data_IF_121716952377
#
_entry.id   IF_121716952377
#
_cell.length_a   1.000
_cell.length_b   1.000
_cell.length_c   1.000
_cell.angle_alpha   90.00
_cell.angle_beta   90.00
_cell.angle_gamma   90.00
#
_symmetry.space_group_name_H-M   'P 1'
#
loop_
_entity.id
_entity.type
_entity.pdbx_description
1 polymer ?
#
# COMPACT_ATOMS: atom_id res chain seq x y z
N UNK A 1 50.37 -34.61 49.97
CA UNK A 1 49.99 -33.60 49.82
C UNK A 1 49.69 -32.98 48.29
N UNK A 2 48.94 -33.76 47.45
CA UNK A 2 48.28 -33.38 46.12
C UNK A 2 47.48 -32.69 46.07
N UNK A 3 47.53 -31.56 44.91
CA UNK A 3 46.65 -30.40 44.81
C UNK A 3 45.57 -30.75 43.59
N UNK A 4 44.90 -31.44 43.57
CA UNK A 4 43.61 -31.68 42.02
C UNK A 4 43.45 -30.46 41.72
N UNK A 5 43.70 -29.71 40.33
CA UNK A 5 43.20 -28.82 39.92
C UNK A 5 41.87 -29.30 38.93
N UNK A 6 40.44 -28.71 39.38
CA UNK A 6 39.46 -29.16 38.66
C UNK A 6 39.20 -27.92 37.55
N UNK A 7 39.79 -28.24 36.15
CA UNK A 7 38.93 -26.97 35.04
C UNK A 7 37.90 -27.56 34.94
N UNK A 8 37.23 -26.21 35.35
CA UNK A 8 35.39 -26.24 34.30
C UNK A 8 35.78 -25.44 33.12
N UNK A 9 35.13 -26.51 31.83
CA UNK A 9 35.53 -25.59 30.79
C UNK A 9 34.01 -25.19 31.13
N UNK A 10 34.26 -24.08 30.45
CA UNK A 10 32.57 -22.88 30.21
C UNK A 10 32.60 -23.70 28.71
N UNK A 11 31.67 -24.40 28.30
CA UNK A 11 31.26 -24.05 26.89
C UNK A 11 30.12 -22.60 26.70
N UNK A 12 30.49 -21.76 25.96
CA UNK A 12 29.68 -20.76 25.77
C UNK A 12 28.68 -21.36 25.09
N UNK A 13 27.51 -21.27 25.43
CA UNK A 13 26.23 -21.33 24.41
C UNK A 13 26.04 -20.00 23.56
N UNK A 14 26.62 -19.55 22.65
CA UNK A 14 25.89 -18.74 20.77
C UNK A 14 25.81 -19.35 20.58
N UNK A 15 24.46 -19.53 20.09
CA UNK A 15 23.72 -19.61 19.42
C UNK A 15 21.92 -19.69 19.39
N UNK A 16 21.82 -18.71 20.19
CA UNK A 16 20.23 -18.69 20.50
C UNK A 16 19.18 -17.30 19.63
N UNK A 17 20.08 -16.00 18.99
CA UNK A 17 18.79 -15.20 19.10
C UNK A 17 18.86 -14.99 17.91
N UNK A 18 19.26 -15.53 16.55
CA UNK A 18 19.25 -15.64 14.81
C UNK A 18 17.96 -16.28 14.61
N UNK A 19 17.79 -17.43 15.38
CA UNK A 19 16.22 -18.53 14.76
C UNK A 19 14.85 -17.62 15.30
N UNK A 20 15.08 -16.95 16.21
CA UNK A 20 13.96 -16.40 17.22
C UNK A 20 13.29 -15.28 16.27
N UNK A 21 14.26 -14.36 15.32
CA UNK A 21 13.88 -13.49 14.47
C UNK A 21 13.00 -13.52 13.46
N UNK A 22 13.54 -15.11 12.97
CA UNK A 22 13.06 -15.67 11.80
C UNK A 22 11.45 -16.03 11.64
N UNK A 23 10.95 -15.92 12.65
CA UNK A 23 9.28 -16.11 12.92
C UNK A 23 8.99 -14.84 13.32
N UNK A 24 8.90 -13.81 13.08
CA UNK A 24 8.38 -13.26 13.01
C UNK A 24 6.52 -13.76 12.23
N UNK A 25 5.71 -14.20 13.16
CA UNK A 25 4.55 -15.05 12.83
C UNK A 25 3.87 -14.03 12.18
N UNK A 26 3.22 -14.46 10.68
CA UNK A 26 2.15 -13.25 10.24
C UNK A 26 1.27 -13.34 11.02
N UNK A 27 1.19 -12.22 11.73
CA UNK A 27 -0.11 -11.85 12.85
C UNK A 27 -1.44 -11.61 12.20
N UNK A 28 -2.46 -12.44 12.36
CA UNK A 28 -3.76 -12.59 12.20
C UNK A 28 -4.11 -11.23 11.46
N UNK A 29 -4.70 -10.69 10.01
CA UNK A 29 -5.11 -9.76 9.54
C UNK A 29 -6.15 -8.95 9.85
N UNK A 30 -6.80 -7.89 10.18
CA UNK A 30 -8.05 -7.67 10.10
C UNK A 30 -8.78 -7.14 9.04
N UNK A 31 -9.46 -7.75 8.29
CA UNK A 31 -10.10 -7.58 6.74
C UNK A 31 -11.49 -7.71 7.02
N UNK A 32 -12.18 -7.16 5.97
CA UNK A 32 -13.45 -7.35 5.31
C UNK A 32 -13.37 -8.33 4.41
N UNK A 33 -13.49 -9.49 3.93
CA UNK A 33 -14.45 -10.26 3.14
C UNK A 33 -15.40 -10.28 2.43
N UNK A 34 -15.46 -9.94 1.02
CA UNK A 34 -16.79 -9.50 0.23
C UNK A 34 -16.68 -10.56 -0.64
N UNK A 35 -17.98 -11.30 -0.34
CA UNK A 35 -18.40 -12.00 -1.44
C UNK A 35 -19.39 -11.80 -2.43
N UNK A 36 -19.88 -12.65 -3.57
CA UNK A 36 -20.51 -12.23 -4.55
C UNK A 36 -21.44 -12.53 -4.42
N UNK A 37 -22.74 -11.70 -4.92
CA UNK A 37 -22.85 -10.92 -5.99
C UNK A 37 -22.60 -9.57 -5.61
N UNK A 38 -21.56 -9.30 -6.42
CA UNK A 38 -20.65 -7.47 -6.67
C UNK A 38 -21.51 -7.28 -8.09
N UNK A 39 -21.43 -5.70 -8.22
CA UNK A 39 -21.33 -5.09 -9.16
C UNK A 39 -20.41 -5.00 -10.47
N UNK A 40 -21.10 -5.41 -11.67
CA UNK A 40 -20.02 -5.83 -12.60
C UNK A 40 -19.20 -4.50 -12.93
N UNK A 41 -17.56 -4.83 -12.94
CA UNK A 41 -16.80 -3.91 -13.59
C UNK A 41 -17.00 -2.85 -12.29
N UNK A 42 -17.06 -3.15 -11.24
CA UNK A 42 -16.99 -2.49 -10.38
C UNK A 42 -15.90 -2.22 -9.61
N UNK A 43 -15.26 -1.13 -8.86
CA UNK A 43 -14.30 -1.26 -7.73
C UNK A 43 -14.56 -1.99 -6.69
N UNK A 44 -13.23 -2.08 -5.84
CA UNK A 44 -13.21 -2.45 -4.26
C UNK A 44 -14.47 -1.66 -3.37
N UNK A 45 -14.20 -0.26 -3.76
CA UNK A 45 -15.54 0.16 -2.73
C UNK A 45 -16.90 0.46 -3.61
N UNK A 46 -16.85 -0.17 -4.58
CA UNK A 46 -18.19 -0.74 -5.04
C UNK A 46 -18.76 -2.24 -4.23
N UNK A 47 -17.87 -2.92 -4.70
CA UNK A 47 -17.62 -4.20 -4.34
C UNK A 47 -18.44 -4.33 -2.71
N UNK A 48 -17.74 -3.28 -1.50
CA UNK A 48 -18.23 -3.14 -0.89
C UNK A 48 -19.54 -3.00 -0.45
N UNK A 49 -20.13 -1.98 -1.25
CA UNK A 49 -21.86 -1.08 -1.46
C UNK A 49 -22.54 -2.55 -1.81
N UNK A 50 -22.23 -3.39 -2.19
CA UNK A 50 -23.25 -4.46 -3.51
C UNK A 50 -23.04 -5.73 -2.66
N UNK A 51 -21.54 -5.97 -2.04
CA UNK A 51 -21.36 -7.59 -2.11
C UNK A 51 -21.63 -7.91 -0.80
N UNK A 52 -21.71 -9.30 -0.35
CA UNK A 52 -22.05 -10.27 1.20
C UNK A 52 -20.39 -9.43 2.15
N UNK A 53 -20.75 -8.94 3.10
CA UNK A 53 -19.48 -8.21 3.63
C UNK A 53 -19.43 -9.35 5.03
N UNK A 54 -18.24 -9.97 4.92
CA UNK A 54 -17.50 -10.85 6.22
C UNK A 54 -16.58 -10.15 6.99
N UNK A 55 -16.41 -9.42 7.98
CA UNK A 55 -14.99 -8.82 8.96
C UNK A 55 -14.36 -9.87 9.56
N UNK A 56 -13.38 -10.04 9.62
CA UNK A 56 -12.79 -11.38 10.18
C UNK A 56 -11.33 -10.72 10.28
N UNK A 57 -10.45 -12.30 10.45
CA UNK A 57 -9.32 -12.08 10.52
C UNK A 57 -9.09 -13.08 9.68
N UNK A 58 -7.54 -12.11 8.86
CA UNK A 58 -7.18 -13.20 7.24
C UNK A 58 -6.22 -14.01 8.33
N UNK A 59 -6.25 -15.65 8.44
CA UNK A 59 -5.70 -16.29 9.06
C UNK A 59 -4.27 -16.91 7.53
N UNK A 60 -3.09 -16.45 7.39
CA UNK A 60 -1.87 -16.83 6.48
C UNK A 60 -2.66 -18.95 6.60
N UNK A 61 -1.98 -19.87 5.34
CA UNK A 61 -1.42 -21.03 5.17
C UNK A 61 -0.28 -20.94 5.34
N UNK A 62 -0.35 -21.95 6.48
CA UNK A 62 0.88 -23.14 6.82
C UNK A 62 2.26 -22.50 6.06
N UNK A 63 2.06 -23.60 5.14
CA UNK A 63 3.24 -24.13 4.02
C UNK A 63 2.63 -23.77 2.51
N UNK A 64 2.87 -23.63 1.55
CA UNK A 64 2.67 -23.93 -0.02
C UNK A 64 2.59 -25.80 -0.24
N UNK A 65 1.64 -26.43 -0.63
CA UNK A 65 1.57 -27.94 -1.40
C UNK A 65 2.78 -27.97 -2.09
N UNK A 66 3.12 -27.11 -2.92
CA UNK A 66 4.11 -27.01 -4.41
C UNK A 66 4.86 -25.78 -4.26
N UNK A 67 5.92 -25.59 -4.69
CA UNK A 67 6.73 -24.43 -5.37
C UNK A 67 6.06 -23.78 -6.15
N UNK A 68 5.39 -23.23 -6.30
CA UNK A 68 4.09 -22.61 -7.20
C UNK A 68 4.84 -21.28 -7.38
N UNK A 69 5.22 -20.62 -8.85
CA UNK A 69 5.60 -19.93 -9.20
C UNK A 69 4.41 -18.51 -9.80
N UNK A 70 4.74 -17.59 -8.81
CA UNK A 70 3.93 -16.27 -9.04
C UNK A 70 4.48 -15.14 -8.96
N UNK A 71 4.35 -14.43 -10.24
CA UNK A 71 4.56 -13.03 -11.02
C UNK A 71 3.84 -11.95 -9.93
N UNK A 72 4.40 -11.13 -9.84
CA UNK A 72 3.83 -9.74 -8.95
C UNK A 72 4.49 -8.89 -10.04
N UNK A 73 2.95 -7.64 -11.10
CA UNK A 73 3.52 -6.85 -11.77
C UNK A 73 3.47 -5.38 -11.03
N UNK A 74 4.53 -4.76 -10.83
CA UNK A 74 4.16 -3.52 -9.97
C UNK A 74 4.39 -2.73 -10.91
N UNK A 75 3.36 -1.03 -10.81
CA UNK A 75 3.67 0.05 -11.65
C UNK A 75 5.20 0.16 -11.48
N UNK A 76 6.15 0.60 -10.53
CA UNK A 76 7.77 1.02 -10.88
C UNK A 76 7.93 0.24 -9.17
N UNK A 77 9.53 0.91 -8.90
CA UNK A 77 10.02 0.46 -7.84
C UNK A 77 10.57 1.99 -7.10
N UNK A 78 10.10 2.95 -7.43
CA UNK A 78 10.64 4.35 -7.25
C UNK A 78 10.15 5.12 -5.98
N UNK A 79 8.55 4.86 -5.48
CA UNK A 79 8.73 5.15 -4.20
C UNK A 79 8.59 3.70 -3.64
N UNK A 80 8.81 4.13 -1.97
CA UNK A 80 9.18 3.56 -0.96
C UNK A 80 8.09 2.47 -0.48
N UNK A 81 6.37 2.84 -1.04
CA UNK A 81 5.65 2.29 -1.14
C UNK A 81 5.58 0.89 -0.98
N UNK A 82 6.11 0.68 -2.84
CA UNK A 82 6.43 -0.44 -3.49
C UNK A 82 7.26 -1.49 -2.71
N UNK A 83 8.41 -0.47 -2.14
CA UNK A 83 9.62 -1.15 -1.28
C UNK A 83 8.79 -2.21 -0.24
N UNK A 84 7.95 -1.87 0.93
CA UNK A 84 7.35 -1.98 1.51
C UNK A 84 6.55 -3.45 0.93
N UNK A 85 5.44 -3.27 -0.18
CA UNK A 85 4.75 -4.60 -1.01
C UNK A 85 5.93 -5.60 -1.25
N UNK A 86 6.96 -4.88 -1.83
CA UNK A 86 8.09 -6.43 -2.70
C UNK A 86 8.96 -6.94 -0.95
N UNK A 87 9.27 -6.27 0.24
CA UNK A 87 9.31 -6.80 1.35
C UNK A 87 8.05 -7.86 1.94
N UNK A 88 6.90 -7.20 1.60
CA UNK A 88 5.39 -8.21 2.28
C UNK A 88 5.73 -9.42 1.08
N UNK A 89 5.87 -9.07 -0.37
CA UNK A 89 6.15 -10.31 -0.63
C UNK A 89 6.65 -11.46 -0.41
N UNK A 90 8.63 -11.14 -0.97
CA UNK A 90 9.46 -11.80 -0.65
C UNK A 90 8.81 -12.29 0.94
N UNK A 91 9.15 -11.87 2.02
CA UNK A 91 8.84 -12.17 3.07
C UNK A 91 8.28 -13.61 3.42
N UNK A 92 7.01 -13.42 2.59
CA UNK A 92 6.30 -14.07 2.68
C UNK A 92 6.17 -15.71 1.72
N UNK A 93 6.72 -15.07 0.37
CA UNK A 93 7.04 -16.28 -0.50
C UNK A 93 8.06 -17.17 0.50
N UNK A 94 9.36 -16.63 1.26
CA UNK A 94 10.31 -17.63 1.75
C UNK A 94 9.33 -18.29 2.44
N UNK A 95 8.78 -17.99 3.22
CA UNK A 95 7.80 -18.30 4.37
C UNK A 95 6.68 -19.40 4.24
N UNK A 96 6.29 -19.30 2.94
CA UNK A 96 5.30 -20.50 2.05
C UNK A 96 5.76 -21.39 1.28
N UNK A 97 7.18 -21.27 1.00
CA UNK A 97 8.15 -21.64 -0.15
C UNK A 97 7.70 -21.94 -1.27
N UNK A 98 7.93 -20.83 -1.87
CA UNK A 98 6.71 -20.18 -3.29
C UNK A 98 7.98 -19.59 -4.09
N UNK A 99 7.99 -19.75 -5.56
CA UNK A 99 8.88 -18.73 -5.98
C UNK A 99 7.88 -17.18 -6.40
N UNK A 100 8.57 -16.24 -6.07
CA UNK A 100 8.09 -14.97 -6.38
C UNK A 100 8.72 -13.93 -7.17
N UNK A 101 8.03 -13.22 -8.05
CA UNK A 101 9.23 -12.69 -9.22
C UNK A 101 8.47 -11.53 -9.20
N UNK A 102 8.69 -10.36 -9.01
CA UNK A 102 8.49 -9.06 -9.24
C UNK A 102 8.52 -8.31 -10.29
N UNK A 103 7.84 -8.14 -11.23
CA UNK A 103 8.33 -7.36 -12.73
C UNK A 103 7.67 -5.88 -13.05
N UNK A 104 8.60 -4.78 -12.33
CA UNK A 104 7.91 -3.79 -12.62
C UNK A 104 7.98 -3.15 -13.83
N UNK A 105 6.73 -2.37 -13.97
CA UNK A 105 7.41 -1.12 -14.94
C UNK A 105 7.94 -0.33 -14.72
N UNK A 106 8.28 0.94 -15.69
CA UNK A 106 8.86 2.22 -15.49
C UNK A 106 8.09 3.36 -14.75
N UNK A 107 6.73 3.38 -14.25
CA UNK A 107 6.12 4.30 -14.26
C UNK A 107 4.47 4.33 -14.37
N UNK A 108 3.57 4.95 -13.92
CA UNK A 108 2.27 5.17 -14.36
C UNK A 108 2.10 5.83 -15.31
N UNK A 109 3.06 5.88 -16.51
CA UNK A 109 2.96 6.36 -17.27
C UNK A 109 3.49 5.47 -18.39
N UNK A 110 4.04 4.78 -18.01
CA UNK A 110 4.51 3.23 -18.99
C UNK A 110 3.53 1.74 -18.94
N UNK A 111 2.18 2.63 -19.24
CA UNK A 111 1.52 0.89 -19.44
C UNK A 111 1.73 0.46 -20.09
N UNK A 112 2.22 0.43 -21.60
CA UNK A 112 2.96 -0.31 -22.40
C UNK A 112 3.57 -0.96 -22.10
N UNK A 113 5.07 -1.32 -21.04
CA UNK A 113 5.62 -1.50 -20.24
C UNK A 113 5.30 -2.57 -19.18
N UNK A 114 3.58 -1.91 -18.55
CA UNK A 114 3.45 -3.11 -17.47
C UNK A 114 2.58 -4.28 -18.64
N UNK A 115 2.33 -3.50 -19.61
CA UNK A 115 1.42 -4.61 -20.63
C UNK A 115 2.25 -5.84 -21.18
N UNK A 116 3.60 -5.72 -21.39
CA UNK A 116 4.58 -6.43 -21.62
C UNK A 116 4.85 -7.34 -20.82
N UNK A 117 5.07 -6.77 -19.42
CA UNK A 117 5.29 -7.43 -17.94
C UNK A 117 4.43 -8.61 -18.28
N UNK A 118 3.05 -8.64 -18.13
CA UNK A 118 1.48 -9.14 -18.59
C UNK A 118 1.92 -10.65 -19.44
N UNK A 119 2.54 -10.12 -20.35
CA UNK A 119 2.50 -10.94 -21.76
C UNK A 119 3.87 -11.88 -21.54
N UNK A 120 4.94 -11.30 -21.02
CA UNK A 120 6.22 -12.29 -20.42
C UNK A 120 5.89 -13.05 -19.72
N UNK A 121 4.68 -12.50 -17.96
CA UNK A 121 4.03 -13.52 -17.47
C UNK A 121 3.56 -15.10 -17.98
N UNK A 122 2.61 -14.48 -18.90
CA UNK A 122 1.80 -15.61 -19.53
C UNK A 122 2.43 -16.57 -20.30
N UNK A 123 3.75 -15.72 -21.32
CA UNK A 123 4.80 -17.01 -21.59
C UNK A 123 5.41 -17.48 -20.97
N UNK A 124 5.81 -17.38 -19.96
CA UNK A 124 6.77 -17.85 -18.75
C UNK A 124 6.04 -19.01 -18.32
N UNK A 125 4.59 -19.06 -18.65
CA UNK A 125 3.36 -19.61 -17.73
C UNK A 125 3.67 -20.13 -16.47
N UNK A 126 3.73 -18.83 -15.50
CA UNK A 126 3.49 -18.39 -14.27
C UNK A 126 2.46 -19.12 -13.54
N UNK A 127 2.38 -19.85 -12.62
CA UNK A 127 1.03 -19.83 -11.70
C UNK A 127 -0.04 -19.16 -11.56
N UNK A 128 0.43 -17.96 -11.00
CA UNK A 128 -0.14 -17.13 -10.66
C UNK A 128 0.36 -15.52 -11.43
N UNK A 129 -0.79 -14.59 -11.71
CA UNK A 129 -0.14 -13.46 -11.61
C UNK A 129 -1.06 -12.82 -10.47
N UNK A 130 -0.30 -11.95 -10.24
CA UNK A 130 -1.08 -10.63 -9.00
C UNK A 130 -0.32 -8.61 -9.45
N UNK A 131 -1.48 -8.33 -10.28
CA UNK A 131 -0.68 -7.34 -10.79
C UNK A 131 -1.32 -6.20 -9.81
N UNK A 132 -0.59 -4.52 -9.58
CA UNK A 132 -1.11 -3.83 -9.23
C UNK A 132 -1.16 -2.85 -10.16
N UNK A 133 -2.69 -2.18 -11.15
CA UNK A 133 -3.15 -1.96 -12.44
C UNK A 133 -2.80 -0.32 -12.56
N UNK A 134 -2.01 -0.14 -13.54
CA UNK A 134 -1.98 1.35 -13.70
C UNK A 134 -2.75 2.17 -14.01
N UNK A 135 -3.74 1.58 -15.22
CA UNK A 135 -4.96 2.18 -14.94
C UNK A 135 -6.12 1.23 -14.55
N UNK A 136 -7.20 2.31 -14.30
CA UNK A 136 -8.52 1.20 -13.89
C UNK A 136 -9.21 0.56 -15.14
N UNK A 137 -8.50 0.25 -16.58
CA UNK A 137 -9.49 -0.36 -17.10
C UNK A 137 -8.55 -0.47 -18.29
N UNK A 138 -7.19 -0.21 -18.58
CA UNK A 138 -6.68 -0.13 -19.94
C UNK A 138 -5.37 -1.56 -19.59
N UNK A 139 -5.90 -1.81 -18.25
CA UNK A 139 -4.92 -3.55 -18.52
C UNK A 139 -5.77 -4.70 -18.68
N UNK A 140 -7.76 -4.17 -18.62
CA UNK A 140 -8.84 -5.44 -18.87
C UNK A 140 -8.35 -6.65 -19.97
N UNK A 141 -7.89 -6.13 -21.21
CA UNK A 141 -7.70 -6.92 -22.28
C UNK A 141 -6.39 -8.18 -21.50
N UNK A 142 -5.61 -7.48 -21.25
CA UNK A 142 -3.99 -8.26 -21.07
C UNK A 142 -4.89 -9.10 -19.63
N UNK A 143 -5.36 -8.56 -18.62
CA UNK A 143 -6.09 -9.77 -17.20
C UNK A 143 -6.88 -10.48 -18.34
N UNK A 144 -7.69 -10.42 -19.29
CA UNK A 144 -8.82 -11.66 -19.86
C UNK A 144 -7.78 -12.26 -20.87
N UNK A 145 -6.47 -12.22 -21.16
CA UNK A 145 -5.42 -12.80 -21.91
C UNK A 145 -5.01 -13.80 -20.78
N UNK A 146 -4.35 -13.29 -19.73
CA UNK A 146 -4.10 -14.19 -18.55
C UNK A 146 -5.11 -15.35 -18.05
N UNK A 147 -6.23 -15.13 -18.32
CA UNK A 147 -7.35 -15.81 -17.62
C UNK A 147 -7.45 -17.16 -18.66
N UNK A 148 -7.38 -15.96 -20.16
CA UNK A 148 -7.96 -17.22 -21.30
C UNK A 148 -6.85 -18.30 -20.95
N UNK A 149 -5.27 -17.98 -21.03
CA UNK A 149 -4.36 -19.02 -20.46
C UNK A 149 -4.46 -20.18 -19.48
N UNK A 150 -5.56 -19.80 -18.80
CA UNK A 150 -5.61 -20.77 -17.70
C UNK A 150 -4.94 -20.23 -16.09
N UNK A 151 -4.25 -19.03 -16.04
CA UNK A 151 -3.51 -18.38 -15.27
C UNK A 151 -4.37 -17.93 -14.58
N UNK A 152 -5.06 -17.73 -12.90
CA UNK A 152 -5.32 -17.15 -12.18
C UNK A 152 -4.59 -15.43 -11.85
N UNK A 153 -5.57 -14.67 -12.29
CA UNK A 153 -5.02 -13.20 -11.71
C UNK A 153 -5.54 -12.75 -10.82
N UNK A 154 -4.89 -12.06 -9.55
CA UNK A 154 -5.33 -11.19 -8.65
C UNK A 154 -4.89 -9.95 -8.68
N UNK A 155 -5.70 -8.96 -8.14
CA UNK A 155 -5.37 -7.43 -8.01
C UNK A 155 -4.53 -7.14 -6.51
N UNK A 156 -3.41 -6.36 -6.68
CA UNK A 156 -2.91 -5.81 -5.47
C UNK A 156 -2.72 -4.26 -5.24
N UNK A 157 -3.40 -3.67 -4.14
CA UNK A 157 -3.35 -2.17 -3.46
C UNK A 157 -4.31 -1.05 -4.53
N UNK A 158 -3.36 -0.87 -6.09
CA UNK A 158 -4.26 -0.25 -6.89
C UNK A 158 -5.45 -1.21 -7.41
N UNK A 159 -6.81 -0.31 -7.46
CA UNK A 159 -7.89 -1.05 -8.40
C UNK A 159 -8.02 -0.65 -9.82
N UNK A 160 -8.56 -1.23 -10.40
CA UNK A 160 -9.51 -1.61 -12.14
C UNK A 160 -10.81 -2.20 -11.58
N UNK A 161 -11.20 -1.89 -13.11
CA UNK A 161 -12.53 -2.16 -13.34
C UNK A 161 -12.61 -3.45 -14.30
N UNK A 162 -12.19 -4.16 -13.50
CA UNK A 162 -12.25 -5.81 -14.79
C UNK A 162 -13.17 -6.98 -13.73
N UNK A 163 -14.18 -7.74 -14.33
CA UNK A 163 -14.88 -9.06 -14.39
C UNK A 163 -14.01 -10.28 -13.95
N UNK A 164 -12.60 -10.02 -14.91
CA UNK A 164 -11.80 -10.97 -15.23
C UNK A 164 -10.80 -11.69 -13.95
N UNK A 165 -10.80 -10.65 -12.86
CA UNK A 165 -9.95 -10.87 -11.79
C UNK A 165 -10.51 -11.88 -10.91
N UNK A 166 -9.89 -12.76 -10.23
CA UNK A 166 -10.05 -13.96 -9.05
C UNK A 166 -10.53 -13.09 -8.43
N UNK A 167 -9.73 -12.14 -7.72
CA UNK A 167 -9.96 -11.83 -6.33
C UNK A 167 -9.33 -10.27 -6.32
N UNK A 168 -10.02 -9.16 -5.55
CA UNK A 168 -8.72 -8.07 -5.24
C UNK A 168 -8.36 -8.02 -3.95
N UNK A 169 -7.34 -7.75 -3.36
CA UNK A 169 -6.26 -7.49 -2.20
C UNK A 169 -6.25 -6.00 -2.26
N UNK A 170 -6.51 -5.04 -1.61
CA UNK A 170 -6.25 -3.98 -1.60
C UNK A 170 -7.08 -3.29 0.11
N UNK A 171 -7.35 -2.01 -0.05
CA UNK A 171 -8.42 -1.26 1.15
C UNK A 171 -9.33 -0.45 0.58
N UNK A 172 -9.84 -0.03 1.16
CA UNK A 172 -11.06 1.09 0.63
C UNK A 172 -9.85 2.53 0.08
N UNK A 173 -9.74 2.55 -0.98
CA UNK A 173 -9.54 4.19 -1.00
C UNK A 173 -9.98 5.06 -0.90
N UNK A 174 -11.58 5.22 -1.25
CA UNK A 174 -12.35 6.34 -0.88
C UNK A 174 -12.04 6.25 0.82
N UNK A 175 -12.45 5.12 1.47
CA UNK A 175 -11.98 5.48 2.91
C UNK A 175 -10.39 6.31 3.24
N UNK A 176 -9.72 5.88 2.65
CA UNK A 176 -8.39 6.44 2.32
C UNK A 176 -8.08 8.34 2.66
N UNK A 177 -8.98 8.75 1.83
CA UNK A 177 -9.10 10.41 1.52
C UNK A 177 -10.03 10.50 2.44
N UNK A 178 -10.79 9.97 2.55
CA UNK A 178 -12.26 10.51 3.92
C UNK A 178 -10.88 10.56 4.58
N UNK A 179 -10.70 9.28 5.81
CA UNK A 179 -9.78 9.32 6.90
C UNK A 179 -8.63 10.18 7.06
N UNK A 180 -7.55 10.85 5.90
CA UNK A 180 -6.93 11.67 5.74
C UNK A 180 -7.39 12.78 5.98
N UNK A 181 -8.63 13.23 5.68
CA UNK A 181 -9.14 14.20 5.19
C UNK A 181 -10.03 14.87 6.67
N UNK A 182 -10.37 13.56 7.04
CA UNK A 182 -10.92 13.58 8.68
C UNK A 182 -10.04 14.21 9.86
N UNK A 183 -8.85 13.74 9.45
CA UNK A 183 -7.97 13.94 10.34
C UNK A 183 -7.55 15.40 10.60
N UNK A 184 -7.33 16.09 9.14
CA UNK A 184 -7.33 17.62 8.90
C UNK A 184 -8.45 17.99 9.66
N UNK A 185 -9.98 18.01 8.97
CA UNK A 185 -11.05 18.71 9.75
C UNK A 185 -10.57 18.42 11.52
N UNK A 186 -10.39 17.48 12.37
CA UNK A 186 -10.21 17.36 13.54
C UNK A 186 -9.41 18.01 14.32
N UNK A 187 -8.25 18.40 13.25
CA UNK A 187 -6.90 19.11 14.27
C UNK A 187 -7.62 20.63 13.29
N UNK A 188 -8.08 20.89 12.60
CA UNK A 188 -8.54 22.31 12.44
C UNK A 188 -9.32 22.92 13.64
N UNK A 189 -10.54 21.77 13.67
CA UNK A 189 -11.67 22.15 15.26
C UNK A 189 -10.94 22.06 16.00
N UNK A 190 -9.55 21.77 16.64
CA UNK A 190 -8.90 21.61 17.93
C UNK A 190 -8.22 23.11 17.78
N UNK A 191 -7.84 23.45 16.63
CA UNK A 191 -6.88 24.35 16.33
C UNK A 191 -7.91 25.69 16.61
N UNK A 192 -9.36 25.67 16.70
CA UNK A 192 -10.69 27.05 16.53
C UNK A 192 -11.02 27.25 15.52
N UNK A 193 -10.81 26.59 14.33
CA UNK A 193 -11.05 27.69 12.76
C UNK A 193 -12.23 27.02 12.70
N UNK A 194 -13.08 27.43 12.24
CA UNK A 194 -14.53 27.69 11.56
C UNK A 194 -14.67 27.75 9.92
N UNK A 195 -13.68 27.51 9.32
CA UNK A 195 -13.35 27.20 7.68
C UNK A 195 -11.83 27.16 7.44
N UNK A 196 -11.57 26.14 6.91
CA UNK A 196 -10.19 25.58 6.18
C UNK A 196 -10.13 25.79 4.17
N UNK A 197 -8.90 25.93 3.97
CA UNK A 197 -8.44 26.09 3.27
C UNK A 197 -7.61 24.88 2.82
N UNK A 198 -7.53 23.90 1.82
CA UNK A 198 -7.06 22.65 1.48
C UNK A 198 -6.85 22.50 -0.07
N UNK A 199 -5.34 22.20 -0.56
CA UNK A 199 -4.79 22.16 -1.86
C UNK A 199 -4.54 20.34 -1.82
N UNK A 200 -4.99 19.51 -3.04
CA UNK A 200 -4.56 18.21 -3.39
C UNK A 200 -3.57 17.74 -4.11
N UNK A 201 -2.38 17.29 -3.69
CA UNK A 201 -1.69 16.36 -4.28
C UNK A 201 -1.67 14.98 -4.79
N UNK A 202 -2.60 14.46 -5.49
CA UNK A 202 -3.61 13.05 -5.27
C UNK A 202 -2.32 12.14 -6.16
N UNK A 203 -1.01 12.70 -6.89
CA UNK A 203 -0.49 12.09 -7.85
C UNK A 203 -1.27 11.68 -9.54
N UNK A 204 -0.74 10.33 -10.33
CA UNK A 204 -1.56 10.76 -11.80
C UNK A 204 -2.73 10.52 -11.91
N UNK A 205 -3.10 11.19 -12.48
CA UNK A 205 -4.64 11.18 -13.45
C UNK A 205 -5.22 9.79 -14.26
N UNK A 206 -6.06 9.16 -13.84
CA UNK A 206 -6.63 7.78 -14.15
C UNK A 206 -5.90 6.61 -13.17
N UNK A 207 -5.52 6.51 -12.31
CA UNK A 207 -4.81 5.49 -11.33
C UNK A 207 -6.27 5.65 -10.46
N UNK A 208 -6.06 4.26 -10.62
CA UNK A 208 -7.94 3.75 -9.39
C UNK A 208 -7.87 4.71 -8.05
N UNK A 209 -6.60 4.05 -7.25
CA UNK A 209 -5.90 4.80 -5.88
C UNK A 209 -6.14 6.60 -6.35
N UNK A 210 -5.94 7.16 -6.72
CA UNK A 210 -6.35 8.83 -7.04
C UNK A 210 -7.74 9.23 -7.45
N UNK A 211 -8.46 8.30 -7.94
CA UNK A 211 -10.02 8.91 -7.83
C UNK A 211 -10.25 8.24 -6.20
N UNK A 212 -10.11 7.34 -5.53
CA UNK A 212 -10.50 7.11 -4.35
C UNK A 212 -10.05 8.26 -3.01
N UNK A 213 -8.99 8.79 -3.33
CA UNK A 213 -8.19 9.89 -2.74
C UNK A 213 -9.32 11.09 -3.09
N UNK A 214 -9.29 11.35 -4.05
CA UNK A 214 -10.01 12.80 -4.49
C UNK A 214 -11.82 12.66 -3.93
N UNK A 215 -12.47 11.76 -4.20
CA UNK A 215 -13.69 11.04 -3.82
C UNK A 215 -13.78 11.18 -2.65
N UNK A 216 -13.09 10.41 -1.91
CA UNK A 216 -12.96 10.29 -0.42
C UNK A 216 -12.77 11.82 0.13
N UNK A 217 -11.78 12.10 0.09
CA UNK A 217 -11.55 14.24 0.63
C UNK A 217 -13.03 14.65 0.07
N UNK A 218 -13.70 14.76 -1.10
CA UNK A 218 -14.71 15.72 -1.58
C UNK A 218 -15.89 15.46 -0.27
N UNK A 219 -16.02 14.10 -0.20
CA UNK A 219 -17.06 13.33 1.01
C UNK A 219 -16.60 13.83 2.20
N UNK A 220 -15.95 13.75 3.12
CA UNK A 220 -15.24 14.05 3.93
C UNK A 220 -15.85 15.83 4.27
N UNK A 221 -14.61 16.52 3.12
CA UNK A 221 -15.47 18.10 2.89
C UNK A 221 -16.96 18.06 3.33
N UNK A 222 -17.60 17.69 2.52
CA UNK A 222 -19.25 17.52 2.75
C UNK A 222 -19.98 17.21 3.93
N UNK A 223 -19.13 16.82 4.47
CA UNK A 223 -19.96 16.23 6.02
C UNK A 223 -19.20 16.59 6.86
N UNK A 224 -18.51 17.30 6.68
CA UNK A 224 -17.39 18.30 7.54
C UNK A 224 -18.68 18.90 9.02
N UNK A 225 -18.48 19.60 9.77
CA UNK A 225 -18.86 20.63 10.82
C UNK A 225 -18.51 22.02 10.64
N UNK A 226 -17.33 22.23 9.74
CA UNK A 226 -16.98 23.83 9.61
C UNK A 226 -16.73 23.50 8.04
N UNK A 227 -17.01 24.91 7.28
CA UNK A 227 -16.45 24.95 6.18
C UNK A 227 -14.87 24.96 5.30
N UNK A 228 -14.96 23.51 4.45
CA UNK A 228 -13.81 23.33 3.66
C UNK A 228 -13.67 23.51 2.40
N UNK A 229 -12.74 24.40 2.21
CA UNK A 229 -12.64 24.67 0.53
C UNK A 229 -11.54 24.27 -0.09
N UNK A 230 -11.37 23.41 -1.09
CA UNK A 230 -10.78 22.77 -2.16
C UNK A 230 -10.23 23.77 -3.46
N UNK A 231 -9.26 24.26 -2.82
CA UNK A 231 -8.70 26.33 -3.85
C UNK A 231 -7.85 25.03 -4.76
N UNK A 232 -7.08 23.67 -4.90
CA UNK A 232 -6.85 23.46 -6.15
C UNK A 232 -6.33 21.76 -5.45
N UNK A 233 -6.12 20.96 -7.29
CA UNK A 233 -6.23 20.20 -7.18
C UNK A 233 -5.29 19.65 -8.82
N UNK A 234 -3.84 19.45 -8.03
CA UNK A 234 -2.96 19.27 -8.89
C UNK A 234 -2.43 17.80 -9.17
N UNK A 235 -2.65 17.10 -10.36
CA UNK A 235 -2.22 15.87 -10.73
C UNK A 235 -1.24 15.66 -11.53
N UNK A 236 -0.39 14.69 -11.35
CA UNK A 236 1.07 14.51 -11.87
C UNK A 236 1.51 12.96 -11.32
N UNK A 237 2.39 12.47 -12.21
CA UNK A 237 2.98 11.41 -11.84
C UNK A 237 4.00 11.61 -10.46
N UNK A 238 4.17 10.51 -9.16
CA UNK A 238 4.04 10.76 -7.87
C UNK A 238 5.57 10.81 -8.05
N UNK A 239 6.64 11.24 -8.88
CA UNK A 239 7.82 11.59 -8.82
C UNK A 239 8.10 12.72 -8.32
N UNK A 240 9.25 12.94 -7.38
CA UNK A 240 9.00 14.03 -6.24
C UNK A 240 9.68 15.58 -7.00
N UNK A 241 10.41 15.25 -8.08
CA UNK A 241 10.47 16.60 -8.70
C UNK A 241 9.73 17.09 -8.98
N UNK A 242 8.51 16.70 -9.73
CA UNK A 242 6.97 17.10 -10.99
C UNK A 242 6.15 17.43 -9.27
N UNK A 243 6.50 16.61 -8.67
CA UNK A 243 5.30 16.89 -7.21
C UNK A 243 5.46 18.28 -6.84
N UNK A 244 7.31 19.18 -6.47
CA UNK A 244 7.89 19.61 -5.69
C UNK A 244 7.67 20.69 -6.68
N UNK A 245 7.47 20.80 -8.44
CA UNK A 245 6.98 22.28 -8.63
C UNK A 245 5.64 22.02 -8.98
N UNK A 246 4.87 21.01 -9.09
CA UNK A 246 3.11 21.32 -8.67
C UNK A 246 2.78 22.14 -7.33
N UNK A 247 3.44 21.66 -5.97
CA UNK A 247 3.06 22.21 -4.90
C UNK A 247 3.89 23.62 -5.09
N UNK A 248 4.72 24.15 -5.36
CA UNK A 248 5.01 25.58 -5.89
C UNK A 248 4.22 26.40 -6.79
N UNK A 249 3.08 25.70 -7.57
CA UNK A 249 2.58 26.41 -8.48
C UNK A 249 1.34 26.57 -7.48
N UNK A 250 0.91 25.77 -6.63
CA UNK A 250 -0.31 25.99 -5.85
C UNK A 250 0.10 27.38 -4.63
N UNK A 251 1.18 27.24 -4.21
CA UNK A 251 1.96 28.07 -3.58
C UNK A 251 2.07 29.61 -3.86
N UNK A 252 2.64 29.32 -5.18
CA UNK A 252 2.18 30.51 -6.04
C UNK A 252 0.83 31.71 -6.10
N UNK A 253 0.00 30.79 -6.03
CA UNK A 253 -1.74 30.96 -6.23
C UNK A 253 -2.39 31.03 -4.88
N UNK A 254 -2.32 30.59 -4.12
CA UNK A 254 -2.72 30.36 -2.96
C UNK A 254 -1.85 30.32 -1.59
N UNK A 255 -0.75 30.06 -1.98
CA UNK A 255 0.08 30.03 -0.41
C UNK A 255 -0.77 31.15 0.77
N UNK A 256 -1.26 32.32 0.79
CA UNK A 256 -0.88 32.83 1.36
C UNK A 256 -2.47 32.67 2.56
N UNK A 257 -3.60 32.09 1.52
CA UNK A 257 -4.57 31.50 2.03
C UNK A 257 -4.78 29.71 2.70
N UNK A 258 -3.93 29.36 2.19
CA UNK A 258 -3.99 27.55 2.10
C UNK A 258 -3.50 27.28 3.90
N UNK A 259 -4.36 26.53 4.21
CA UNK A 259 -4.13 25.68 5.70
C UNK A 259 -3.46 24.66 5.38
N UNK A 260 -3.98 23.56 4.50
CA UNK A 260 -3.49 22.11 4.85
C UNK A 260 -3.09 21.76 2.92
N UNK A 261 -2.09 21.02 2.87
CA UNK A 261 -1.97 20.10 1.99
C UNK A 261 -1.78 18.45 2.00
N UNK A 262 -2.85 18.18 1.37
CA UNK A 262 -2.81 16.65 1.51
C UNK A 262 -2.26 15.72 0.34
N UNK A 263 -1.08 15.15 0.20
CA UNK A 263 -0.82 14.39 -0.67
C UNK A 263 -0.22 12.72 -0.43
N UNK A 264 -0.35 12.59 -1.84
CA UNK A 264 0.46 11.23 -2.25
C UNK A 264 1.72 10.96 -1.63
N UNK A 265 2.36 9.03 -1.20
CA UNK A 265 3.65 9.07 -0.74
C UNK A 265 4.44 9.69 -1.45
N UNK A 266 4.73 9.87 -2.17
CA UNK A 266 5.97 10.92 -2.96
C UNK A 266 5.37 12.31 -3.06
N UNK A 267 4.08 12.53 -2.95
CA UNK A 267 3.55 13.89 -3.03
C UNK A 267 4.16 15.08 -2.02
N UNK A 268 3.10 14.28 -1.11
CA UNK A 268 3.45 14.93 0.57
C UNK A 268 4.80 15.12 1.09
N UNK A 269 6.00 14.70 0.91
CA UNK A 269 7.15 15.51 1.24
C UNK A 269 7.60 15.52 0.38
N UNK A 270 7.50 15.76 -1.19
CA UNK A 270 7.83 16.77 -2.16
C UNK A 270 7.22 17.92 -2.03
N UNK A 271 6.09 18.31 -1.06
CA UNK A 271 5.29 19.55 -0.89
C UNK A 271 6.70 20.33 0.32
N UNK A 272 6.97 19.79 1.31
CA UNK A 272 7.99 20.52 1.89
C UNK A 272 9.04 21.49 1.86
N UNK A 273 9.97 21.39 0.83
CA UNK A 273 10.96 22.17 0.60
C UNK A 273 10.25 23.64 -0.20
N UNK A 274 8.94 23.45 -1.23
CA UNK A 274 8.22 24.59 -1.51
C UNK A 274 7.47 25.13 -0.10
N UNK A 275 7.14 24.49 0.29
CA UNK A 275 6.27 25.17 1.42
C UNK A 275 7.41 26.29 2.50
N UNK A 276 8.63 25.52 3.00
CA UNK A 276 9.57 26.18 3.50
C UNK A 276 9.89 27.10 2.76
N UNK A 277 10.62 26.99 1.67
CA UNK A 277 10.96 28.07 0.28
C UNK A 277 10.11 29.47 0.87
N UNK A 278 8.84 29.41 0.34
CA UNK A 278 7.94 30.66 0.65
C UNK A 278 7.45 30.79 1.95
N UNK A 279 8.27 30.64 2.89
CA UNK A 279 8.40 31.07 3.92
C UNK A 279 6.36 30.90 4.89
N UNK A 280 5.79 29.47 4.02
CA UNK A 280 5.04 28.58 4.91
C UNK A 280 4.75 27.67 5.99
N UNK A 281 6.25 27.63 6.18
CA UNK A 281 6.43 26.03 7.03
C UNK A 281 5.82 26.17 8.17
N UNK A 282 5.44 27.02 9.43
CA UNK A 282 4.64 27.43 10.04
C UNK A 282 3.47 27.56 10.15
N UNK A 283 2.70 27.91 8.95
CA UNK A 283 1.21 28.12 8.69
C UNK A 283 0.02 26.88 7.72
N UNK A 284 1.07 26.03 6.87
CA UNK A 284 0.78 25.04 6.02
C UNK A 284 1.13 24.14 6.62
N UNK A 285 0.20 22.73 6.81
CA UNK A 285 0.60 21.79 7.54
C UNK A 285 0.07 20.56 5.96
N UNK A 286 0.89 19.49 6.44
CA UNK A 286 1.03 18.82 5.13
C UNK A 286 0.38 17.19 5.86
N UNK A 287 -1.05 16.38 5.41
CA UNK A 287 -0.72 15.04 5.73
C UNK A 287 -0.68 14.70 4.45
N UNK A 288 -0.44 12.82 4.17
CA UNK A 288 -0.12 12.11 3.54
C UNK A 288 -1.50 11.51 3.41
N UNK A 289 -2.01 10.96 2.25
CA UNK A 289 -3.02 9.89 1.77
C UNK A 289 -2.32 8.54 2.38
N UNK A 290 -1.16 8.65 2.34
CA UNK A 290 -0.91 6.83 2.25
C UNK A 290 0.79 6.96 3.47
N UNK A 291 1.01 6.19 3.84
CA UNK A 291 2.15 5.86 4.70
C UNK A 291 3.11 4.98 4.47
N UNK A 292 4.39 5.82 4.55
CA UNK A 292 5.48 5.06 4.26
C UNK A 292 7.00 5.28 5.32
N UNK A 293 8.11 4.80 5.14
CA UNK A 293 9.16 4.45 6.19
C UNK A 293 9.69 6.14 6.31
N UNK A 294 9.31 6.73 5.23
CA UNK A 294 10.04 8.32 5.18
C UNK A 294 8.92 9.29 5.85
N UNK A 295 7.51 8.71 5.27
CA UNK A 295 6.66 9.55 6.36
C UNK A 295 6.35 9.53 7.54
N UNK A 296 6.58 7.94 8.05
CA UNK A 296 6.81 7.60 9.65
C UNK A 296 7.65 8.74 10.17
N UNK A 297 8.80 8.62 9.83
CA UNK A 297 10.31 9.75 10.05
C UNK A 297 9.66 11.02 10.15
N UNK A 298 9.27 11.45 9.16
CA UNK A 298 8.67 13.13 8.61
C UNK A 298 7.57 13.14 9.52
N UNK A 299 6.77 12.26 10.54
CA UNK A 299 5.21 12.79 11.43
C UNK A 299 6.12 12.57 12.98
N UNK A 300 7.33 11.76 12.79
CA UNK A 300 7.98 11.76 14.32
C UNK A 300 8.90 13.27 14.74
N UNK A 301 9.04 13.48 13.57
CA UNK A 301 10.04 14.96 13.01
C UNK A 301 9.29 16.08 13.23
N UNK A 302 7.65 16.29 13.17
CA UNK A 302 6.61 17.05 12.80
C UNK A 302 6.94 17.66 11.83
N UNK A 303 7.18 17.31 10.79
CA UNK A 303 7.35 18.33 9.00
C UNK A 303 5.83 17.74 8.23
N UNK A 304 5.79 16.36 8.53
CA UNK A 304 4.41 15.99 8.28
C UNK A 304 3.57 15.33 9.45
N UNK A 305 2.01 15.74 9.27
CA UNK A 305 1.25 15.78 10.59
C UNK A 305 0.58 14.55 10.91
N UNK A 306 -0.09 14.00 10.20
CA UNK A 306 -0.73 12.03 9.72
C UNK A 306 -0.21 11.97 8.27
N UNK A 307 -0.59 10.67 8.54
CA UNK A 307 -0.73 10.01 7.00
C UNK A 307 -1.93 8.75 7.21
N UNK A 308 -2.93 8.48 6.57
CA UNK A 308 -3.70 7.08 6.63
C UNK A 308 -2.58 5.95 6.22
N UNK A 309 -2.87 5.11 6.76
CA UNK A 309 -2.07 3.89 6.06
C UNK A 309 -2.52 2.45 5.92
N UNK A 310 -2.58 2.42 4.43
CA UNK A 310 -3.26 0.91 3.45
C UNK A 310 -2.69 -0.44 3.77
N UNK A 311 -1.45 -0.32 4.58
CA UNK A 311 -0.84 -1.23 5.55
C UNK A 311 -0.27 -2.21 3.64
N UNK A 312 0.97 -1.90 3.13
CA UNK A 312 0.90 -2.01 2.00
C UNK A 312 1.77 -3.85 1.94
N UNK A 313 2.67 -3.50 3.26
CA UNK A 313 3.16 -4.98 3.68
C UNK A 313 2.27 -5.81 4.01
N UNK A 314 0.57 -5.45 4.82
CA UNK A 314 -0.26 -6.81 4.76
C UNK A 314 -0.86 -6.98 3.58
N UNK A 315 -1.42 -6.10 2.95
CA UNK A 315 -1.89 -6.34 1.27
C UNK A 315 -0.82 -7.18 0.81
N UNK A 316 0.40 -6.96 0.94
CA UNK A 316 1.08 -7.85 -0.21
C UNK A 316 1.33 -9.41 0.00
N UNK A 317 1.80 -9.82 1.71
CA UNK A 317 1.51 -10.90 2.14
C UNK A 317 0.10 -11.39 2.11
N UNK A 318 -1.43 -11.05 2.50
CA UNK A 318 -2.19 -11.38 1.93
C UNK A 318 -2.64 -11.74 0.29
N UNK A 319 -2.64 -10.96 -0.51
CA UNK A 319 -2.17 -11.32 -1.98
C UNK A 319 -1.44 -12.89 -2.55
N UNK A 320 -0.26 -13.01 -1.47
CA UNK A 320 0.38 -14.28 -2.40
C UNK A 320 -0.20 -15.56 -1.61
N UNK A 321 -0.54 -15.29 -0.26
CA UNK A 321 -1.48 -15.77 0.17
C UNK A 321 -2.70 -16.21 -0.01
N UNK A 322 -3.39 -15.59 -0.75
CA UNK A 322 -4.47 -15.62 -1.70
C UNK A 322 -4.44 -16.80 -3.05
N UNK A 323 -2.85 -15.80 -3.42
CA UNK A 323 -2.76 -16.76 -5.20
C UNK A 323 -2.45 -18.39 -4.38
N UNK A 324 -2.06 -18.58 -3.54
CA UNK A 324 -1.64 -20.60 -3.11
C UNK A 324 -2.64 -20.67 -3.04
N UNK A 325 -3.86 -20.10 -2.13
CA UNK A 325 -4.88 -20.82 -1.69
C UNK A 325 -6.11 -20.83 -2.85
N UNK A 326 -5.89 -20.14 -3.99
CA UNK A 326 -6.81 -20.11 -5.05
C UNK A 326 -5.93 -21.66 -6.23
N UNK A 327 -4.56 -21.61 -6.25
CA UNK A 327 -4.09 -23.01 -6.69
C UNK A 327 -4.19 -23.64 -6.44
N UNK A 328 -4.84 -24.00 -4.67
CA UNK A 328 -4.56 -25.14 -3.98
C UNK A 328 -5.88 -25.43 -4.24
N UNK A 329 -7.18 -24.51 -4.13
CA UNK A 329 -8.34 -25.08 -4.07
C UNK A 329 -8.91 -25.08 -2.39
N UNK A 330 -7.98 -24.30 -2.21
CA UNK A 330 -8.17 -23.81 -0.58
C UNK A 330 -9.74 -23.60 -0.19
N UNK A 331 -10.41 -23.87 0.95
CA UNK A 331 -11.93 -22.81 1.05
C UNK A 331 -12.58 -23.27 -0.23
N UNK A 332 -14.03 -23.38 0.38
CA UNK A 332 -14.80 -23.98 -0.91
C UNK A 332 -15.40 -22.89 -1.37
N UNK A 333 -15.71 -21.14 -0.85
CA UNK A 333 -15.70 -20.01 -1.41
C UNK A 333 -14.77 -18.82 -1.37
N UNK A 334 -14.51 -18.45 -2.45
CA UNK A 334 -13.12 -17.64 -2.60
C UNK A 334 -14.14 -16.34 -2.39
N UNK A 335 -13.51 -14.80 -1.80
CA UNK A 335 -13.62 -13.88 -1.46
C UNK A 335 -13.81 -12.90 -2.90
N UNK A 336 -14.59 -12.04 -3.14
CA UNK A 336 -13.90 -11.20 -4.35
C UNK A 336 -13.06 -10.35 -4.51
N UNK A 337 -13.42 -9.95 -2.87
CA UNK A 337 -12.60 -8.49 -2.41
C UNK A 337 -12.21 -9.15 -1.08
N UNK A 338 -10.56 -8.40 -0.97
CA UNK A 338 -10.26 -9.04 0.78
C UNK A 338 -9.62 -7.05 0.96
N UNK A 339 -10.53 -6.42 1.81
CA UNK A 339 -10.20 -4.75 2.14
C UNK A 339 -9.08 -5.32 3.60
N UNK A 340 -8.03 -4.74 3.50
CA UNK A 340 -6.93 -4.74 5.09
C UNK A 340 -7.75 -3.72 5.63
N UNK A 341 -8.28 -3.37 6.62
CA UNK A 341 -8.51 -2.65 7.43
C UNK A 341 -7.87 -1.44 7.67
N UNK A 342 -7.90 -0.04 7.62
CA UNK A 342 -6.85 1.14 7.03
C UNK A 342 -6.44 1.63 8.77
N UNK A 343 -5.43 2.09 8.56
CA UNK A 343 -4.65 3.01 10.09
C UNK A 343 -5.05 3.74 9.74
N UNK A 344 -4.15 4.61 10.75
CA UNK A 344 -4.16 6.48 10.91
C UNK A 344 -3.08 6.71 11.68
N UNK A 345 -2.16 6.91 11.21
CA UNK A 345 -0.93 7.68 11.97
C UNK A 345 -0.59 8.99 11.80
N UNK A 346 0.02 9.60 13.32
CA UNK A 346 -0.03 10.95 13.65
C UNK A 346 1.12 10.42 14.65
N UNK A 347 1.32 12.04 15.29
CA UNK A 347 2.35 12.39 16.56
C UNK A 347 1.78 11.38 17.94
N UNK A 348 0.25 11.18 18.37
CA UNK A 348 0.02 10.67 19.12
C UNK A 348 0.29 9.33 19.38
N UNK A 349 0.33 8.36 18.20
CA UNK A 349 0.30 6.91 18.17
C UNK A 349 1.56 6.62 17.37
N UNK A 350 2.42 7.28 17.34
CA UNK A 350 3.66 7.23 16.16
C UNK A 350 4.70 5.83 17.29
N UNK A 351 4.44 5.92 18.95
CA UNK A 351 5.32 5.61 19.70
C UNK A 351 4.95 3.90 19.77
N UNK A 352 3.67 3.67 19.39
CA UNK A 352 2.94 2.43 19.34
C UNK A 352 2.44 1.67 17.91
N UNK A 353 2.41 2.28 16.91
CA UNK A 353 2.44 2.53 15.97
C UNK A 353 2.93 1.02 15.03
N UNK A 354 1.71 -0.17 14.55
CA UNK A 354 2.89 -1.18 14.34
C UNK A 354 3.22 -1.20 12.98
N UNK A 355 4.23 -0.55 12.69
CA UNK A 355 5.21 -0.38 11.37
C UNK A 355 5.54 -1.24 10.66
N UNK A 356 5.78 -2.94 11.18
CA UNK A 356 5.77 -3.74 10.39
C UNK A 356 4.75 -4.60 9.36
N UNK A 357 3.70 -4.05 9.88
CA UNK A 357 1.90 -3.79 9.00
C UNK A 357 2.36 -3.65 7.67
N UNK A 358 2.75 -2.35 7.62
CA UNK A 358 3.01 -1.27 6.31
C UNK A 358 4.29 -0.93 5.98
N UNK A 359 5.43 -1.06 6.73
CA UNK A 359 6.94 -0.72 6.00
C UNK A 359 7.94 -1.82 5.81
N UNK A 360 8.77 -1.69 5.25
CA UNK A 360 10.16 -2.65 5.49
C UNK A 360 10.57 -2.27 6.52
N UNK A 361 11.28 -3.18 7.18
CA UNK A 361 12.37 -2.86 7.97
C UNK A 361 13.45 -1.83 7.56
N UNK A 362 13.69 -1.24 8.74
CA UNK A 362 15.42 -0.11 8.45
C UNK A 362 16.19 -0.81 7.54
N UNK A 363 16.83 -0.29 7.11
CA UNK A 363 18.04 -0.77 6.04
C UNK A 363 17.74 -2.15 4.76
N UNK A 364 16.13 -2.42 4.61
CA UNK A 364 16.12 -3.06 3.87
C UNK A 364 16.09 -3.14 2.45
N UNK A 365 17.43 -3.81 1.60
CA UNK A 365 17.73 -3.96 0.20
C UNK A 365 16.53 -4.61 -0.17
N UNK A 366 16.13 -3.77 -1.33
CA UNK A 366 15.00 -4.50 -2.36
C UNK A 366 15.43 -5.62 -2.93
N UNK A 367 14.65 -6.39 -2.88
CA UNK A 367 14.90 -8.25 -3.77
C UNK A 367 13.20 -7.66 -4.45
N UNK A 368 13.99 -8.41 -5.70
CA UNK A 368 12.55 -9.00 -6.95
C UNK A 368 12.36 -10.00 -7.09
N UNK A 369 12.93 -11.08 -6.52
CA UNK A 369 13.04 -12.42 -6.56
C UNK A 369 13.62 -13.12 -5.42
N UNK A 370 12.71 -14.71 -5.32
CA UNK A 370 12.94 -15.34 -4.37
C UNK A 370 12.74 -16.67 -5.12
N UNK A 371 13.84 -17.77 -5.07
CA UNK A 371 13.29 -19.16 -5.56
C UNK A 371 13.45 -19.86 -4.20
N UNK A 372 13.43 -20.59 -3.42
CA UNK A 372 13.94 -21.55 -2.48
C UNK A 372 14.56 -22.22 -2.93
N UNK A 373 14.74 -23.28 -4.07
CA UNK A 373 15.72 -23.68 -4.75
C UNK A 373 17.11 -23.22 -4.66
N UNK A 374 17.39 -21.62 -5.16
CA UNK A 374 18.20 -20.77 -5.12
C UNK A 374 19.06 -20.25 -3.77
N UNK A 375 18.13 -20.37 -2.82
CA UNK A 375 18.61 -19.92 -1.52
C UNK A 375 19.07 -20.96 -0.47
#
# INVERSE_FOLDING_TARGET
MNKTRLFLSLLAACGAPALAQQAARFAPIPVMSIFRPVQPNGTADDALASGRVVPGLYAPAAHASKRWRIAFLFPHMKDPYWSGCAYGVISEARRLGVVADILPAAGYDDLKGQLQKMDEAIAAKYDAIVISPISMTANNNSIARARAAGIPVLELANDSRSDDLNLKVTTSLRAMGTEATRWVIRDAQQRGLKSINIALLPGPMGAGWVKGEVDGTRIAAQEAPLEVNILDIRYGDSERGLQSQLAGRILQRHGNRLDYIIGCTGCAPAALAPIRAAGYGDKIRVVAYDLTGEIAHLIRSKEIYAAADTKGVSQARVAINAAVNLLEGRGKEQPHTILIKLGMLDQQNAGSYPFDTSVAPDGYKVVLSHDPAKD
#
